data_IF_829082883693
#
_entry.id   IF_829082883693
#
_cell.length_a   1.000
_cell.length_b   1.000
_cell.length_c   1.000
_cell.angle_alpha   90.00
_cell.angle_beta   90.00
_cell.angle_gamma   90.00
#
_symmetry.space_group_name_H-M   'P 1'
#
loop_
_entity.id
_entity.type
_entity.pdbx_description
1 polymer ?
#
# COMPACT_ATOMS: atom_id res chain seq x y z
N UNK A 1 0.58 -2.49 -13.26
CA UNK A 1 0.95 -2.58 -15.03
C UNK A 1 0.05 -1.04 -15.43
N UNK A 2 0.62 0.06 -16.55
CA UNK A 2 -0.07 0.64 -17.02
C UNK A 2 0.37 0.51 -18.78
N UNK A 3 -0.13 0.30 -19.51
CA UNK A 3 -0.15 -0.41 -20.75
C UNK A 3 1.29 -0.95 -20.67
N UNK A 4 1.37 -2.29 -20.42
CA UNK A 4 1.85 -3.38 -20.05
C UNK A 4 3.64 -2.91 -19.48
N UNK A 5 3.53 -1.60 -19.23
CA UNK A 5 4.77 -0.71 -18.38
C UNK A 5 4.77 -0.74 -16.81
N UNK A 6 5.87 -1.67 -16.44
CA UNK A 6 5.77 -1.43 -14.92
C UNK A 6 5.44 -0.32 -14.09
N UNK A 7 5.08 -0.26 -13.00
CA UNK A 7 4.99 1.35 -12.28
C UNK A 7 6.02 1.08 -11.80
N UNK A 8 6.76 2.31 -10.97
CA UNK A 8 8.23 2.09 -10.70
C UNK A 8 9.26 2.41 -11.74
N UNK A 9 8.95 2.08 -13.31
CA UNK A 9 9.27 3.08 -14.53
C UNK A 9 9.65 4.23 -15.00
N UNK A 10 8.39 4.42 -14.81
CA UNK A 10 7.69 6.28 -15.07
C UNK A 10 8.52 7.28 -14.64
N UNK A 11 8.73 6.81 -13.46
CA UNK A 11 9.61 8.97 -12.83
C UNK A 11 10.90 8.35 -12.34
N UNK A 12 11.49 9.64 -12.28
CA UNK A 12 13.36 9.23 -12.22
C UNK A 12 13.66 8.71 -11.19
N UNK A 13 13.02 8.58 -9.79
CA UNK A 13 13.30 7.65 -8.52
C UNK A 13 11.52 6.79 -8.48
N UNK A 14 11.06 5.39 -8.09
CA UNK A 14 10.45 5.18 -7.31
C UNK A 14 10.88 4.36 -6.18
N UNK A 15 9.94 3.96 -5.32
CA UNK A 15 9.76 3.58 -4.09
C UNK A 15 8.74 2.52 -4.11
N UNK A 16 9.94 1.13 -3.47
CA UNK A 16 8.57 0.00 -2.84
C UNK A 16 8.79 -0.22 -1.59
N UNK A 17 7.56 -0.16 -0.84
CA UNK A 17 8.09 -1.08 0.41
C UNK A 17 7.39 -2.88 0.04
N UNK A 18 8.81 -3.13 1.65
CA UNK A 18 8.06 -4.40 1.43
C UNK A 18 8.25 -4.56 2.90
N UNK A 19 7.41 -3.63 3.27
CA UNK A 19 6.24 -3.75 4.58
C UNK A 19 5.60 -5.26 4.87
N UNK A 20 5.81 -5.39 6.29
CA UNK A 20 5.07 -7.26 6.49
C UNK A 20 3.61 -6.96 5.89
N UNK A 21 2.77 -5.89 5.82
CA UNK A 21 1.40 -6.09 5.50
C UNK A 21 1.08 -5.56 3.82
N UNK A 22 2.18 -5.78 3.24
CA UNK A 22 2.40 -5.37 1.40
C UNK A 22 1.89 -6.75 1.05
N UNK A 23 2.02 -6.84 -0.27
CA UNK A 23 1.93 -8.02 -1.41
C UNK A 23 2.98 -8.22 -1.49
N UNK A 24 4.44 -7.95 -1.20
CA UNK A 24 5.73 -8.93 -1.19
C UNK A 24 6.16 -8.15 0.34
N UNK A 25 6.85 -8.41 1.10
CA UNK A 25 7.39 -8.65 2.36
C UNK A 25 9.18 -8.95 2.53
N UNK A 26 9.52 -8.37 3.08
CA UNK A 26 11.42 -8.94 3.83
C UNK A 26 11.31 -8.76 5.43
N UNK A 27 10.00 -10.17 6.02
CA UNK A 27 10.05 -10.43 7.18
C UNK A 27 9.90 -9.14 8.20
N UNK A 28 9.20 -7.98 8.11
CA UNK A 28 9.34 -7.11 8.70
C UNK A 28 9.11 -5.68 8.06
N UNK A 29 10.51 -5.08 7.97
CA UNK A 29 10.51 -3.84 7.19
C UNK A 29 11.61 -4.07 6.66
N UNK A 30 10.95 -3.32 5.45
CA UNK A 30 11.81 -3.04 4.17
C UNK A 30 11.38 -2.26 3.06
N UNK A 31 12.61 -1.98 1.76
CA UNK A 31 12.18 -1.08 0.53
C UNK A 31 13.25 -1.25 -0.30
N UNK A 32 12.39 -0.96 -1.40
CA UNK A 32 13.22 -0.73 -2.95
C UNK A 32 13.42 0.58 -3.33
N UNK A 33 14.61 1.08 -3.28
CA UNK A 33 14.78 2.81 -4.10
C UNK A 33 14.94 2.10 -5.86
N UNK A 34 14.15 2.16 -6.85
CA UNK A 34 14.34 2.29 -8.36
C UNK A 34 14.96 3.65 -8.43
N UNK A 35 15.89 3.62 -9.31
CA UNK A 35 16.44 4.55 -9.93
C UNK A 35 16.50 4.79 -11.53
N UNK A 36 16.14 5.48 -12.38
CA UNK A 36 15.25 5.60 -13.70
C UNK A 36 16.77 6.33 -14.30
N UNK A 37 16.77 7.72 -13.43
CA UNK A 37 17.46 8.72 -13.64
C UNK A 37 19.29 8.50 -13.62
N UNK A 38 19.91 8.25 -14.01
CA UNK A 38 21.57 8.30 -14.42
C UNK A 38 22.11 9.21 -13.50
N UNK A 39 21.69 10.12 -13.53
CA UNK A 39 22.22 11.64 -12.40
C UNK A 39 22.15 11.00 -10.85
N UNK A 40 21.07 9.93 -10.50
CA UNK A 40 21.07 9.64 -9.09
C UNK A 40 21.78 8.86 -8.62
N UNK A 41 22.19 7.61 -9.87
CA UNK A 41 22.88 6.41 -9.60
C UNK A 41 23.93 6.59 -9.34
N UNK A 42 24.85 7.28 -8.93
CA UNK A 42 26.66 7.18 -8.49
C UNK A 42 26.39 7.41 -7.11
N UNK A 43 24.80 8.58 -6.76
CA UNK A 43 25.35 9.05 -5.39
C UNK A 43 24.33 8.13 -4.29
N UNK A 44 23.30 7.42 -5.16
CA UNK A 44 22.05 5.95 -4.29
C UNK A 44 23.03 5.17 -3.18
N UNK A 45 24.16 5.01 -3.82
CA UNK A 45 24.93 3.67 -2.74
C UNK A 45 25.64 4.31 -1.66
N UNK A 46 26.48 4.85 -1.93
CA UNK A 46 27.11 5.82 -0.82
C UNK A 46 25.66 6.59 -0.07
N UNK A 47 24.68 7.03 -0.20
CA UNK A 47 24.08 8.02 0.41
C UNK A 47 23.51 7.17 1.11
N UNK A 48 23.02 5.22 0.66
CA UNK A 48 22.33 4.75 1.46
C UNK A 48 23.26 4.09 2.56
N UNK A 49 24.60 3.81 2.27
CA UNK A 49 25.23 2.66 2.97
C UNK A 49 26.76 3.89 3.58
N UNK A 50 26.70 5.06 4.46
CA UNK A 50 27.89 5.13 4.81
C UNK A 50 28.95 5.92 3.85
N UNK A 51 28.50 6.21 3.02
CA UNK A 51 29.37 6.91 2.10
C UNK A 51 29.88 5.70 1.17
N UNK A 52 29.72 4.73 1.20
CA UNK A 52 30.40 3.45 0.41
C UNK A 52 30.76 3.58 -1.20
N UNK A 53 31.52 3.68 -1.62
CA UNK A 53 31.33 3.61 -3.56
C UNK A 53 30.84 2.32 -3.46
N UNK A 54 30.25 2.47 -5.06
CA UNK A 54 30.18 1.12 -5.31
C UNK A 54 31.22 0.60 -6.15
N UNK A 55 31.71 -0.99 -5.39
CA UNK A 55 32.80 -1.56 -5.73
C UNK A 55 32.94 -2.05 -6.78
N UNK A 56 33.71 -1.89 -8.04
CA UNK A 56 33.73 -1.77 -9.52
C UNK A 56 34.54 -3.32 -9.74
N UNK A 57 35.30 -3.55 -9.23
CA UNK A 57 35.89 -5.01 -9.23
C UNK A 57 35.51 -6.25 -8.64
N UNK A 58 34.58 -7.14 -9.05
CA UNK A 58 33.65 -8.02 -8.40
C UNK A 58 34.82 -9.32 -7.77
N UNK A 59 36.25 -9.44 -8.65
CA UNK A 59 37.02 -10.24 -8.13
C UNK A 59 37.94 -9.91 -7.40
N UNK A 60 37.84 -8.52 -6.43
CA UNK A 60 38.48 -8.49 -5.16
C UNK A 60 37.96 -8.06 -3.96
N UNK A 61 36.70 -8.95 -4.18
CA UNK A 61 35.49 -8.73 -2.89
C UNK A 61 36.36 -8.68 -1.60
N UNK A 62 37.20 -9.25 -1.46
CA UNK A 62 38.21 -9.21 0.13
C UNK A 62 38.68 -8.06 0.50
N UNK A 63 38.93 -6.83 -0.65
CA UNK A 63 39.31 -5.83 -0.16
C UNK A 63 38.22 -5.39 0.96
N UNK A 64 38.41 -5.32 2.03
CA UNK A 64 37.69 -4.21 3.06
C UNK A 64 37.00 -3.28 2.24
N UNK A 65 35.45 -3.24 2.47
CA UNK A 65 34.79 -2.04 1.88
C UNK A 65 35.00 -0.61 2.64
N UNK A 66 35.39 -0.72 3.44
CA UNK A 66 35.96 0.66 4.69
C UNK A 66 36.87 1.22 4.06
N UNK A 67 37.57 0.61 2.77
CA UNK A 67 38.46 1.46 2.35
C UNK A 67 38.25 2.65 1.04
N UNK A 68 36.79 2.44 0.78
CA UNK A 68 36.47 3.47 -0.29
C UNK A 68 34.85 3.79 0.56
N UNK A 69 35.53 4.70 1.19
CA UNK A 69 33.94 5.46 2.07
C UNK A 69 34.29 6.60 2.10
N UNK A 70 34.76 7.56 0.88
CA UNK A 70 35.36 8.81 0.87
C UNK A 70 34.66 9.53 -0.84
N UNK A 71 33.34 8.70 -0.84
CA UNK A 71 32.33 9.22 -1.74
C UNK A 71 31.87 11.05 -1.36
N UNK A 72 32.21 12.06 -2.75
CA UNK A 72 31.47 12.91 -2.54
C UNK A 72 30.03 12.95 -3.00
N UNK A 73 29.67 13.53 -1.75
CA UNK A 73 28.17 13.33 -1.80
C UNK A 73 27.40 14.96 -2.01
N UNK A 74 27.99 15.60 -2.25
CA UNK A 74 27.61 17.40 -2.34
C UNK A 74 27.33 18.01 -1.31
N UNK A 75 28.04 17.28 -0.35
CA UNK A 75 27.58 18.10 1.10
C UNK A 75 26.28 17.42 1.51
N UNK A 76 25.96 16.41 1.08
CA UNK A 76 25.04 15.30 1.97
C UNK A 76 25.60 13.96 2.50
N UNK A 77 24.79 14.48 4.34
CA UNK A 77 25.44 13.25 4.57
C UNK A 77 24.96 12.17 4.79
N UNK A 78 25.71 11.05 4.42
CA UNK A 78 25.34 9.47 4.54
C UNK A 78 24.37 8.73 5.17
N UNK A 79 23.42 7.97 4.96
CA UNK A 79 22.86 7.39 6.05
C UNK A 79 23.37 5.79 5.91
N UNK A 80 22.25 5.47 6.85
CA UNK A 80 22.86 3.82 7.36
C UNK A 80 21.57 3.26 6.99
N UNK A 81 21.08 2.48 5.77
CA UNK A 81 19.93 2.25 5.22
C UNK A 81 20.05 0.60 4.71
N UNK A 82 21.36 -0.26 4.81
CA UNK A 82 21.11 -1.83 4.45
C UNK A 82 20.10 -2.61 4.98
N UNK A 83 19.66 -3.41 3.99
CA UNK A 83 18.80 -4.18 4.35
C UNK A 83 19.68 -5.37 4.65
N UNK A 84 19.56 -6.24 5.73
CA UNK A 84 20.21 -7.53 6.51
C UNK A 84 19.82 -8.14 5.17
N UNK A 85 20.81 -9.29 5.35
CA UNK A 85 21.03 -9.88 4.20
C UNK A 85 19.91 -11.87 4.67
N UNK A 86 19.67 -11.78 5.77
CA UNK A 86 18.22 -12.68 5.48
C UNK A 86 16.81 -12.23 5.11
N UNK A 87 16.41 -10.86 5.12
CA UNK A 87 15.58 -10.14 4.36
C UNK A 87 15.49 -10.01 2.80
N UNK A 88 16.54 -9.73 2.86
CA UNK A 88 17.10 -9.66 1.14
C UNK A 88 16.69 -10.84 0.94
N UNK A 89 17.59 -12.32 1.61
CA UNK A 89 17.04 -13.37 0.94
C UNK A 89 15.58 -14.11 0.95
N UNK A 90 14.99 -13.60 2.40
CA UNK A 90 13.58 -13.94 2.35
C UNK A 90 12.78 -13.38 1.13
N UNK A 91 13.28 -12.17 0.45
CA UNK A 91 12.29 -11.18 -0.81
C UNK A 91 12.75 -11.53 -1.64
N UNK A 92 14.21 -12.67 -1.82
CA UNK A 92 14.43 -13.22 -3.20
C UNK A 92 12.99 -14.37 -3.73
N UNK A 93 12.76 -15.23 -2.88
CA UNK A 93 12.29 -15.69 -2.59
C UNK A 93 11.03 -15.80 -2.73
N UNK A 94 10.33 -14.63 -1.86
CA UNK A 94 8.86 -14.25 -2.64
C UNK A 94 8.66 -13.41 -3.39
N UNK A 95 9.97 -12.81 -4.24
CA UNK A 95 9.55 -12.57 -5.49
C UNK A 95 8.99 -13.32 -6.46
N UNK A 96 9.66 -14.60 -6.55
CA UNK A 96 9.23 -15.36 -7.45
C UNK A 96 7.83 -15.83 -7.58
N UNK A 97 7.25 -15.45 -5.99
CA UNK A 97 5.64 -15.50 -5.87
C UNK A 97 4.49 -14.30 -6.15
N UNK A 98 5.17 -13.46 -6.66
CA UNK A 98 4.10 -12.22 -6.39
C UNK A 98 3.40 -12.35 -7.85
N UNK A 99 3.75 -12.87 -8.88
CA UNK A 99 2.77 -12.65 -10.01
C UNK A 99 1.65 -13.54 -9.41
N UNK A 100 1.65 -14.62 -8.67
CA UNK A 100 0.94 -15.59 -8.76
C UNK A 100 -0.23 -15.22 -7.07
N UNK A 101 0.43 -14.10 -6.35
CA UNK A 101 -0.11 -13.32 -5.10
C UNK A 101 -1.00 -12.39 -5.29
N UNK A 102 -0.84 -11.91 -6.64
CA UNK A 102 -1.53 -10.57 -7.39
C UNK A 102 -2.10 -11.27 -7.81
N UNK A 103 -2.38 -11.90 -8.63
CA UNK A 103 -3.59 -12.95 -9.59
C UNK A 103 -4.34 -13.51 -8.66
N UNK A 104 -4.50 -13.90 -7.30
CA UNK A 104 -4.85 -14.05 -6.61
C UNK A 104 -5.87 -12.98 -5.63
N UNK A 105 -5.16 -12.30 -5.63
CA UNK A 105 -5.81 -11.35 -5.13
C UNK A 105 -6.30 -10.28 -5.98
N UNK A 106 -6.31 -10.32 -7.42
CA UNK A 106 -7.34 -9.65 -8.39
C UNK A 106 -8.80 -10.74 -8.47
N UNK A 107 -8.89 -11.70 -8.37
CA UNK A 107 -9.75 -12.48 -8.31
C UNK A 107 -10.72 -12.85 -7.25
N UNK A 108 -10.02 -12.26 -5.85
CA UNK A 108 -10.38 -12.25 -4.79
C UNK A 108 -11.08 -10.54 -4.77
N UNK A 109 -10.84 -9.62 -5.86
CA UNK A 109 -11.23 -8.34 -5.21
C UNK A 109 -12.42 -8.36 -6.60
N UNK A 110 -12.00 -8.98 -7.45
CA UNK A 110 -13.50 -9.12 -8.66
C UNK A 110 -14.88 -9.76 -7.90
N UNK A 111 -14.49 -10.87 -7.25
CA UNK A 111 -15.91 -11.70 -6.99
C UNK A 111 -16.19 -10.51 -6.06
N UNK A 112 -15.52 -10.02 -4.78
CA UNK A 112 -16.44 -9.58 -3.66
C UNK A 112 -16.68 -8.06 -4.63
N UNK A 113 -16.26 -7.04 -5.95
CA UNK A 113 -16.96 -6.34 -6.29
C UNK A 113 -18.07 -7.15 -7.12
N UNK A 114 -18.03 -7.99 -7.67
CA UNK A 114 -19.24 -8.48 -8.30
C UNK A 114 -20.35 -8.86 -7.38
N UNK A 115 -20.19 -9.24 -6.30
CA UNK A 115 -21.22 -9.59 -5.38
C UNK A 115 -21.73 -8.55 -4.57
N UNK A 116 -21.27 -7.35 -4.50
CA UNK A 116 -21.36 -5.96 -3.98
C UNK A 116 -22.35 -5.24 -4.72
N UNK A 117 -22.32 -5.40 -6.38
CA UNK A 117 -22.52 -4.38 -7.60
C UNK A 117 -23.97 -3.85 -7.70
N UNK A 118 -24.60 -4.83 -6.91
CA UNK A 118 -25.93 -4.65 -6.70
C UNK A 118 -26.52 -3.39 -5.32
N UNK A 119 -25.55 -3.02 -4.55
CA UNK A 119 -25.48 -1.79 -3.66
C UNK A 119 -24.79 -0.47 -4.58
N UNK A 120 -25.66 0.61 -5.22
CA UNK A 120 -25.43 1.60 -6.11
C UNK A 120 -24.65 2.47 -5.21
N UNK A 121 -24.95 2.66 -3.73
CA UNK A 121 -24.40 3.67 -2.95
C UNK A 121 -23.35 3.31 -2.18
N UNK A 122 -22.49 1.37 -3.18
CA UNK A 122 -21.12 1.71 -2.76
C UNK A 122 -20.32 1.25 -4.13
N UNK A 123 -19.45 2.33 -3.83
CA UNK A 123 -18.92 2.79 -4.71
C UNK A 123 -17.21 2.21 -4.70
N UNK A 124 -16.83 0.91 -5.38
CA UNK A 124 -15.59 0.82 -5.99
C UNK A 124 -14.52 1.79 -6.86
N UNK A 125 -13.37 1.56 -6.47
CA UNK A 125 -12.55 2.09 -7.30
C UNK A 125 -12.59 1.55 -9.37
N UNK A 126 -12.57 2.39 -9.51
CA UNK A 126 -13.59 1.98 -11.34
C UNK A 126 -11.42 1.64 -11.76
N UNK A 127 -11.41 0.65 -12.73
CA UNK A 127 -10.65 0.05 -12.86
C UNK A 127 -10.44 0.62 -14.88
N UNK A 128 -9.05 1.53 -15.10
CA UNK A 128 -9.30 2.15 -16.34
C UNK A 128 -8.48 1.15 -17.32
N UNK A 129 -9.18 1.40 -18.63
CA UNK A 129 -8.50 0.22 -19.70
C UNK A 129 -6.72 0.46 -19.45
N UNK A 130 -5.97 -0.66 -19.63
CA UNK A 130 -4.80 -0.76 -20.41
C UNK A 130 -3.91 -0.92 -18.59
N UNK A 131 -4.75 -0.37 -17.51
CA UNK A 131 -4.43 -0.63 -15.97
C UNK A 131 -4.45 -2.07 -15.17
N UNK A 132 -3.42 -2.33 -15.00
CA UNK A 132 -3.21 -3.64 -14.17
C UNK A 132 -3.30 -3.19 -13.06
N UNK A 133 -4.12 -3.55 -12.13
CA UNK A 133 -4.19 -3.61 -10.45
C UNK A 133 -3.35 -4.55 -9.69
N UNK A 134 -2.80 -4.46 -8.69
CA UNK A 134 -2.63 -5.59 -7.34
C UNK A 134 -2.86 -5.73 -6.65
N UNK A 135 -4.34 -4.75 -6.65
CA UNK A 135 -5.84 -5.19 -4.87
C UNK A 135 -4.31 -5.08 -3.49
N UNK A 136 -3.31 -3.89 -3.62
CA UNK A 136 -2.87 -3.97 -2.14
C UNK A 136 -3.79 -3.91 -1.15
N UNK A 137 -5.01 -3.16 -0.80
CA UNK A 137 -6.26 -2.86 -0.74
C UNK A 137 -7.18 -2.70 -1.61
N UNK A 138 -8.64 -2.87 -1.20
CA UNK A 138 -9.70 -3.19 -1.40
C UNK A 138 -10.62 -1.84 -0.71
N UNK A 139 -10.39 -0.27 -0.97
CA UNK A 139 -11.21 0.26 -0.65
C UNK A 139 -12.55 0.83 -1.49
N UNK A 140 -13.52 0.99 -0.58
CA UNK A 140 -14.76 1.53 -1.69
C UNK A 140 -15.34 2.39 -0.53
N UNK A 141 -16.30 3.51 -1.30
CA UNK A 141 -16.91 4.24 -0.84
C UNK A 141 -18.48 3.98 -0.50
N UNK A 142 -18.82 4.51 0.67
CA UNK A 142 -19.75 4.40 1.04
C UNK A 142 -20.81 5.85 0.94
N UNK A 143 -21.72 5.91 0.04
CA UNK A 143 -22.34 7.33 -0.55
C UNK A 143 -23.85 7.72 0.80
N UNK A 144 -22.31 8.67 1.68
CA UNK A 144 -23.71 8.71 2.90
C UNK A 144 -24.55 9.81 2.67
N UNK A 145 -24.75 10.18 1.26
CA UNK A 145 -25.85 11.27 1.37
C UNK A 145 -27.38 10.69 1.00
N UNK A 146 -27.03 9.16 1.10
CA UNK A 146 -28.34 8.39 1.09
C UNK A 146 -29.04 8.36 2.78
N UNK A 147 -29.44 8.58 3.09
CA UNK A 147 -30.41 8.47 4.35
C UNK A 147 -29.91 7.29 5.49
N UNK A 148 -29.48 7.46 6.59
CA UNK A 148 -28.90 6.32 7.13
C UNK A 148 -27.53 5.45 6.89
N UNK A 149 -27.42 5.70 5.85
CA UNK A 149 -25.87 5.15 5.52
C UNK A 149 -24.74 5.90 5.97
N UNK A 150 -24.39 5.38 7.39
CA UNK A 150 -22.94 5.60 7.84
C UNK A 150 -21.94 4.83 7.74
N UNK A 151 -20.85 4.71 7.25
CA UNK A 151 -19.98 3.76 7.74
C UNK A 151 -19.48 3.70 8.89
N UNK A 152 -19.59 3.87 9.56
CA UNK A 152 -18.78 3.57 11.27
C UNK A 152 -19.96 2.65 11.75
N UNK A 153 -21.93 2.88 11.17
CA UNK A 153 -22.60 1.68 11.44
C UNK A 153 -21.93 0.55 10.83
N UNK A 154 -21.75 0.34 9.82
CA UNK A 154 -21.39 -0.79 8.67
C UNK A 154 -20.29 -1.27 9.24
N UNK A 155 -19.08 -0.72 9.72
CA UNK A 155 -18.25 -0.87 10.55
C UNK A 155 -18.08 -1.97 11.87
N UNK A 156 -19.02 -1.03 12.89
CA UNK A 156 -19.13 -1.62 13.88
C UNK A 156 -19.81 -3.26 14.06
N UNK A 157 -21.02 -2.94 12.88
CA UNK A 157 -22.04 -4.43 12.54
C UNK A 157 -21.11 -5.29 11.94
N UNK A 158 -20.01 -4.98 11.50
CA UNK A 158 -19.14 -5.69 11.04
C UNK A 158 -18.13 -6.49 11.95
N UNK A 159 -17.75 -5.73 12.43
CA UNK A 159 -16.86 -6.06 13.75
C UNK A 159 -17.45 -6.94 14.87
N UNK A 160 -18.83 -6.41 15.38
CA UNK A 160 -18.97 -6.91 16.29
C UNK A 160 -19.83 -7.51 16.31
N UNK A 161 -20.93 -8.16 15.07
CA UNK A 161 -21.77 -9.37 15.27
C UNK A 161 -20.69 -9.77 14.09
N UNK A 162 -20.24 -9.83 13.35
CA UNK A 162 -19.53 -11.18 12.37
C UNK A 162 -18.33 -11.43 12.68
N UNK A 163 -17.25 -10.54 13.50
CA UNK A 163 -15.75 -10.34 13.53
C UNK A 163 -14.73 -10.34 12.73
N UNK A 164 -15.24 -9.36 11.64
CA UNK A 164 -14.71 -8.79 10.94
C UNK A 164 -14.38 -7.73 10.50
N UNK A 165 -13.01 -7.40 10.54
CA UNK A 165 -12.33 -5.68 10.91
C UNK A 165 -12.63 -5.18 9.61
N UNK A 166 -13.05 -4.53 9.24
CA UNK A 166 -13.30 -3.19 8.17
C UNK A 166 -12.43 -2.31 8.75
N UNK A 167 -11.44 -1.27 7.76
CA UNK A 167 -10.71 -0.20 8.30
C UNK A 167 -11.26 1.23 7.31
N UNK A 168 -10.53 1.87 8.50
CA UNK A 168 -10.23 3.52 7.27
C UNK A 168 -8.91 3.61 7.04
N UNK A 169 -8.21 3.93 5.67
CA UNK A 169 -7.43 3.76 5.54
C UNK A 169 -6.76 5.56 4.45
N UNK A 170 -6.25 6.43 5.43
CA UNK A 170 -6.18 6.39 6.96
C UNK A 170 -6.56 7.51 7.49
N UNK A 171 -6.25 7.94 8.52
CA UNK A 171 -6.57 9.24 9.16
C UNK A 171 -5.86 10.87 8.92
N UNK A 172 -6.42 11.65 8.37
CA UNK A 172 -6.05 12.57 7.53
C UNK A 172 -4.39 13.26 8.33
N UNK A 173 -3.55 13.31 7.26
CA UNK A 173 -2.13 13.78 8.41
C UNK A 173 -2.48 15.14 8.86
N UNK A 174 -3.61 15.98 8.18
CA UNK A 174 -3.81 17.45 8.48
C UNK A 174 -4.69 17.46 9.89
N UNK A 175 -4.62 16.28 10.52
CA UNK A 175 -5.94 16.00 11.83
C UNK A 175 -5.15 15.94 12.85
N UNK A 176 -4.07 15.20 12.61
CA UNK A 176 -3.29 14.81 13.99
C UNK A 176 -2.59 15.97 14.59
N UNK A 177 -2.78 15.79 15.96
CA UNK A 177 -2.50 16.97 17.07
C UNK A 177 -0.63 17.50 16.58
N UNK A 178 0.02 16.44 16.18
CA UNK A 178 1.16 16.88 16.10
C UNK A 178 1.44 18.19 14.71
N UNK A 179 0.42 17.86 13.40
CA UNK A 179 0.77 19.28 12.60
C UNK A 179 -0.16 20.00 13.05
N UNK A 180 -1.48 20.11 13.49
CA UNK A 180 -2.33 21.43 14.25
C UNK A 180 -1.55 21.84 15.13
N UNK A 181 -0.62 21.57 15.86
CA UNK A 181 0.18 22.35 16.88
C UNK A 181 0.92 23.44 16.13
N UNK A 182 1.76 22.81 14.92
CA UNK A 182 2.24 23.27 14.21
C UNK A 182 2.05 25.11 13.22
N UNK A 183 0.91 24.84 13.60
CA UNK A 183 0.11 26.28 13.08
C UNK A 183 0.28 27.24 11.83
N UNK A 184 0.31 26.32 10.93
CA UNK A 184 0.26 26.71 9.22
C UNK A 184 -1.03 26.61 9.23
N UNK A 185 -1.92 26.99 8.64
CA UNK A 185 -3.21 27.24 8.44
C UNK A 185 -3.68 27.35 7.01
N UNK A 186 -2.32 26.63 6.16
CA UNK A 186 -2.50 26.19 5.19
C UNK A 186 -3.06 24.49 4.52
N UNK A 187 -3.82 24.19 6.03
CA UNK A 187 -4.91 22.70 5.79
C UNK A 187 -6.29 22.89 5.58
N UNK A 188 -6.25 24.03 5.51
CA UNK A 188 -8.10 24.84 6.28
C UNK A 188 -9.20 24.14 4.77
N UNK A 189 -8.60 23.77 3.61
CA UNK A 189 -9.45 23.47 2.46
C UNK A 189 -9.19 22.13 1.96
N UNK A 190 -8.78 21.06 2.73
CA UNK A 190 -8.86 19.62 2.20
C UNK A 190 -10.01 19.26 1.85
N UNK A 191 -10.91 19.67 1.15
CA UNK A 191 -12.78 18.96 0.67
C UNK A 191 -12.11 18.16 0.48
N UNK A 192 -11.42 17.59 -0.69
CA UNK A 192 -11.83 16.03 -1.27
C UNK A 192 -10.49 15.28 0.16
N UNK A 193 -9.77 15.08 0.08
CA UNK A 193 -9.34 14.57 1.60
C UNK A 193 -10.49 13.94 2.68
N UNK A 194 -11.11 15.17 3.04
CA UNK A 194 -12.13 14.88 4.36
C UNK A 194 -13.26 14.24 3.50
N UNK A 195 -13.84 14.09 2.14
CA UNK A 195 -15.18 13.44 1.70
C UNK A 195 -14.09 12.16 1.89
N UNK A 196 -12.80 11.99 1.07
CA UNK A 196 -12.85 10.47 0.96
C UNK A 196 -12.24 10.22 2.62
N UNK A 197 -11.82 10.50 3.42
CA UNK A 197 -11.83 10.30 4.86
C UNK A 197 -13.41 9.46 5.58
N UNK A 198 -14.12 10.30 4.80
CA UNK A 198 -15.95 10.23 5.82
C UNK A 198 -16.23 9.60 5.16
N UNK A 199 -16.30 8.95 3.69
CA UNK A 199 -16.90 8.05 2.96
C UNK A 199 -16.26 6.58 2.91
N UNK A 200 -15.08 6.59 3.01
CA UNK A 200 -14.13 5.20 2.70
C UNK A 200 -14.22 4.29 3.45
N UNK A 201 -14.18 3.66 3.34
CA UNK A 201 -14.01 1.90 4.05
C UNK A 201 -12.53 1.07 3.55
N UNK A 202 -12.31 0.10 3.78
CA UNK A 202 -11.62 -0.88 3.26
C UNK A 202 -11.92 -2.30 4.06
N UNK A 203 -12.44 -3.16 2.44
CA UNK A 203 -12.47 -4.98 3.02
C UNK A 203 -11.23 -5.14 3.21
N UNK A 204 -11.21 -6.12 3.90
CA UNK A 204 -10.30 -6.62 4.51
C UNK A 204 -9.96 -7.87 3.42
N UNK A 205 -8.49 -7.55 2.89
CA UNK A 205 -8.48 -9.16 1.39
C UNK A 205 -6.86 -9.61 1.79
N UNK A 206 -6.73 -10.50 2.06
CA UNK A 206 -5.00 -11.30 2.34
C UNK A 206 -5.17 -12.46 1.04
N UNK A 207 -3.94 -13.15 1.08
CA UNK A 207 -3.88 -13.97 0.34
C UNK A 207 -4.06 -15.63 0.61
N UNK A 208 -4.35 -15.63 2.02
CA UNK A 208 -4.35 -16.96 2.62
C UNK A 208 -6.10 -17.10 2.90
N UNK A 209 -6.87 -16.59 2.40
CA UNK A 209 -7.93 -16.32 2.52
C UNK A 209 -8.40 -17.74 1.59
N UNK A 210 -9.57 -18.50 1.90
CA UNK A 210 -9.84 -19.29 1.45
C UNK A 210 -10.79 -19.01 0.57
N UNK A 211 -11.59 -19.87 0.12
CA UNK A 211 -13.03 -19.60 -0.21
C UNK A 211 -14.41 -19.41 0.73
N UNK A 212 -13.89 -20.28 1.72
CA UNK A 212 -15.10 -20.42 2.49
C UNK A 212 -15.17 -18.53 3.61
N UNK A 213 -13.67 -18.12 3.92
CA UNK A 213 -13.53 -17.10 4.43
C UNK A 213 -14.10 -15.73 3.41
N UNK A 214 -13.80 -16.03 2.51
CA UNK A 214 -14.47 -15.18 1.31
C UNK A 214 -15.71 -15.41 1.15
N UNK A 215 -16.64 -16.16 1.06
CA UNK A 215 -17.88 -16.38 1.09
C UNK A 215 -18.81 -15.80 1.97
N UNK A 216 -18.33 -15.91 3.50
CA UNK A 216 -18.00 -15.34 4.96
C UNK A 216 -18.32 -13.78 4.92
N UNK A 217 -17.21 -13.34 4.37
CA UNK A 217 -16.89 -11.66 4.03
C UNK A 217 -18.07 -11.41 2.94
N UNK A 218 -18.66 -11.63 2.13
CA UNK A 218 -19.49 -11.09 1.04
C UNK A 218 -20.64 -11.47 1.53
N UNK A 219 -21.60 -12.51 2.70
CA UNK A 219 -22.28 -12.34 2.93
C UNK A 219 -22.90 -11.58 4.03
N UNK A 220 -21.73 -11.81 5.29
CA UNK A 220 -21.72 -10.65 5.89
C UNK A 220 -21.74 -9.58 5.26
N UNK A 221 -21.05 -8.67 4.43
CA UNK A 221 -21.09 -7.26 4.08
C UNK A 221 -22.73 -7.22 3.11
N UNK A 222 -23.77 -8.09 2.83
CA UNK A 222 -24.59 -7.93 2.31
C UNK A 222 -25.27 -7.86 3.16
N UNK A 223 -25.51 -8.49 4.21
CA UNK A 223 -26.74 -8.57 5.37
C UNK A 223 -26.39 -7.46 5.83
N UNK A 224 -25.63 -6.92 6.38
CA UNK A 224 -25.26 -5.46 6.97
C UNK A 224 -25.40 -4.35 5.85
N UNK A 225 -25.21 -4.19 4.52
CA UNK A 225 -25.98 -3.78 3.86
C UNK A 225 -27.38 -3.32 3.62
N UNK A 226 -28.01 -4.57 3.48
CA UNK A 226 -28.97 -4.94 3.80
C UNK A 226 -30.03 -4.08 5.15
N UNK A 227 -29.14 -4.82 6.10
CA UNK A 227 -29.94 -4.19 7.56
C UNK A 227 -29.57 -2.57 7.52
N UNK A 228 -28.73 -1.66 7.14
CA UNK A 228 -28.70 -0.23 6.93
C UNK A 228 -29.91 -0.04 6.58
N UNK A 229 -30.45 -0.69 5.25
CA UNK A 229 -31.04 0.26 4.36
C UNK A 229 -32.77 -0.35 4.87
N UNK A 230 -32.83 -1.22 5.96
CA UNK A 230 -34.17 -1.73 6.10
C UNK A 230 -34.23 -0.58 7.76
N UNK A 231 -33.44 0.54 8.41
CA UNK A 231 -33.40 0.59 9.17
C UNK A 231 -34.00 2.35 8.67
N UNK A 232 -34.41 2.29 7.52
CA UNK A 232 -35.41 3.39 7.18
C UNK A 232 -36.68 3.04 7.11
#
# INVERSE_FOLDING_TARGET
KINNRHVGTYGDLSIFSFHQQKNMTTLGEGGMLVVNNKKFQNYIPGLRHNGHKKYPNKKKYWKPAMVDVDQDLENITPFNFPMMEIQACAGFFLLDRVNNLNKKRNLMAKKIMKSLKNFNFLKFQKTKKGYEYSYHLLPAFIDTKIKNLDKNKFIEIMSAKYKIQVIVQYHPLHKYKYFLKRGNNYYLNLSNTEFFYKNMISFPMHVWMNNKDLNYLIRSSIRTLKALLKKN
#
